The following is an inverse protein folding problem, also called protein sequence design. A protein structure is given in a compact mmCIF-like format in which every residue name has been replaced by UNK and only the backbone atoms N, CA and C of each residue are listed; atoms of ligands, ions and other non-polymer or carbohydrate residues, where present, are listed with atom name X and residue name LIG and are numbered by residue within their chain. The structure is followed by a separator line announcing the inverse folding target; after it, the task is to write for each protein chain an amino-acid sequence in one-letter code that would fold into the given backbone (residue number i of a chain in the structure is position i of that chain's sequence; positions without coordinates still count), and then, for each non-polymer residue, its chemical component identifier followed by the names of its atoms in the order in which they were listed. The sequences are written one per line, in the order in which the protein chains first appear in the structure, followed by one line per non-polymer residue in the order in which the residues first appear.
data_IF_517136270064
#
_entry.id   IF_517136270064
#
_cell.length_a   1.000
_cell.length_b   1.000
_cell.length_c   1.000
_cell.angle_alpha   90.00
_cell.angle_beta   90.00
_cell.angle_gamma   90.00
#
_symmetry.space_group_name_H-M   'P 1'
#
loop_
_entity.id
_entity.type
_entity.pdbx_description
1 polymer ?
#
# COMPACT_ATOMS: atom_id res chain seq x y z
N UNK A 1 5.15 4.58 6.23
CA UNK A 1 4.23 4.40 5.54
C UNK A 1 3.55 2.77 5.70
N UNK A 2 3.31 2.19 6.38
CA UNK A 2 2.97 0.85 5.83
C UNK A 2 1.79 0.33 4.13
N UNK A 3 2.31 -0.52 3.50
CA UNK A 3 1.74 -0.50 2.69
C UNK A 3 0.15 -1.49 2.73
N UNK A 4 0.01 -2.23 3.78
CA UNK A 4 -1.35 -2.90 3.94
C UNK A 4 -1.54 -3.11 5.50
N UNK A 5 -2.83 -3.42 5.55
CA UNK A 5 -2.99 -3.36 6.93
C UNK A 5 -2.67 -4.74 7.47
N UNK A 6 -2.01 -4.46 8.73
CA UNK A 6 -1.31 -5.97 9.90
C UNK A 6 -2.67 -6.70 9.75
N UNK A 7 -2.58 -8.14 10.54
CA UNK A 7 -3.55 -8.97 10.88
C UNK A 7 -3.84 -8.68 12.24
N UNK A 8 -2.70 -7.76 12.63
CA UNK A 8 -2.66 -7.79 14.59
C UNK A 8 -2.01 -6.29 14.59
N UNK A 9 -2.66 -5.64 15.71
CA UNK A 9 -1.49 -4.74 15.74
C UNK A 9 -2.68 -3.67 15.43
N UNK A 10 -1.99 -1.95 15.76
CA UNK A 10 -2.75 -1.16 15.72
C UNK A 10 -2.04 -0.17 14.88
N UNK A 11 -3.00 0.93 13.53
CA UNK A 11 -2.48 1.37 12.74
C UNK A 11 -3.10 3.15 13.04
N UNK A 12 -2.76 3.86 12.20
CA UNK A 12 -3.35 5.27 12.29
C UNK A 12 -3.24 5.82 10.35
N UNK A 13 -4.68 5.39 10.14
CA UNK A 13 -4.84 6.23 9.02
C UNK A 13 -5.22 7.73 9.09
N UNK A 14 -4.62 8.51 8.23
CA UNK A 14 -5.15 10.08 7.56
C UNK A 14 -5.53 9.91 6.72
N UNK A 15 -6.25 10.96 6.64
CA UNK A 15 -7.67 11.05 6.08
C UNK A 15 -7.81 12.47 5.42
N UNK A 16 -8.23 12.97 4.33
CA UNK A 16 -9.10 14.68 4.66
C UNK A 16 -10.46 14.17 4.30
N UNK A 17 -11.09 14.43 5.59
CA UNK A 17 -12.19 14.35 6.61
C UNK A 17 -12.98 15.67 7.21
N UNK A 18 -14.06 16.04 7.36
CA UNK A 18 -14.45 16.82 8.25
C UNK A 18 -14.20 16.98 9.55
N UNK A 19 -14.23 17.82 10.69
CA UNK A 19 -13.11 17.58 11.76
C UNK A 19 -14.25 17.42 12.96
N UNK A 20 -13.52 16.53 13.55
CA UNK A 20 -14.58 15.83 14.85
C UNK A 20 -13.51 15.99 15.80
N UNK A 21 -13.93 16.18 17.22
CA UNK A 21 -13.50 16.44 18.49
C UNK A 21 -13.69 15.09 19.18
N UNK A 22 -12.10 14.59 19.38
CA UNK A 22 -11.57 13.52 20.31
C UNK A 22 -12.71 13.22 21.69
N UNK A 23 -13.07 12.31 22.14
CA UNK A 23 -12.87 10.96 21.71
C UNK A 23 -14.47 10.20 21.20
N UNK A 24 -13.83 10.11 19.85
CA UNK A 24 -15.08 9.55 19.01
C UNK A 24 -14.60 7.98 18.53
N UNK A 25 -15.54 7.18 18.65
CA UNK A 25 -15.29 5.66 17.77
C UNK A 25 -15.22 5.62 16.37
N UNK A 26 -14.16 5.22 15.79
CA UNK A 26 -14.46 5.09 14.43
C UNK A 26 -14.08 3.60 14.01
N UNK A 27 -15.30 3.62 13.03
CA UNK A 27 -15.42 2.44 12.21
C UNK A 27 -15.24 1.75 10.72
N UNK A 28 -14.22 1.30 10.32
CA UNK A 28 -13.90 1.09 8.96
C UNK A 28 -14.56 0.17 8.19
N UNK A 29 -15.37 0.46 7.32
CA UNK A 29 -16.17 -0.40 6.14
C UNK A 29 -15.49 -0.74 4.77
N UNK A 30 -15.57 -1.98 3.81
CA UNK A 30 -15.30 -1.90 2.90
C UNK A 30 -15.92 -2.88 2.14
N UNK A 31 -16.47 -2.35 0.63
CA UNK A 31 -17.68 -2.30 0.01
C UNK A 31 -17.18 -4.22 -1.10
N UNK A 32 -17.83 -5.08 -0.63
CA UNK A 32 -17.62 -6.33 -1.60
C UNK A 32 -18.87 -6.09 -3.12
N UNK A 33 -18.36 -7.30 -3.74
CA UNK A 33 -18.68 -7.41 -5.09
C UNK A 33 -20.00 -7.38 -4.92
N UNK A 34 -20.94 -8.14 -3.76
CA UNK A 34 -22.26 -8.49 -3.42
C UNK A 34 -22.88 -6.90 -3.14
N UNK A 35 -22.40 -5.59 -2.86
CA UNK A 35 -22.98 -4.36 -2.57
C UNK A 35 -23.30 -4.31 -1.00
N UNK A 36 -22.39 -5.41 -0.37
CA UNK A 36 -22.08 -5.93 1.03
C UNK A 36 -20.90 -5.03 1.77
N UNK A 37 -21.44 -4.49 2.82
CA UNK A 37 -19.79 -3.89 3.79
C UNK A 37 -19.60 -4.72 4.88
N UNK A 38 -18.40 -5.17 4.81
CA UNK A 38 -17.73 -6.01 5.44
C UNK A 38 -16.68 -5.16 6.42
N UNK A 39 -16.96 -5.16 7.88
CA UNK A 39 -16.26 -4.79 8.72
C UNK A 39 -14.55 -5.03 8.90
N UNK A 40 -14.05 -3.70 8.62
CA UNK A 40 -12.33 -4.03 8.34
C UNK A 40 -11.90 -3.56 9.40
N UNK A 41 -11.62 -2.26 10.32
CA UNK A 41 -11.14 -2.17 11.07
C UNK A 41 -12.15 -1.26 12.45
N UNK A 42 -11.97 -1.25 13.62
CA UNK A 42 -12.59 -0.42 14.77
C UNK A 42 -11.41 0.36 15.05
N UNK A 43 -11.87 1.43 16.15
CA UNK A 43 -10.57 2.12 16.65
C UNK A 43 -11.22 3.52 17.59
N UNK A 44 -10.39 4.56 17.53
CA UNK A 44 -10.89 5.57 18.39
C UNK A 44 -10.17 6.81 17.67
N UNK A 45 -10.43 8.30 16.61
CA UNK A 45 -10.01 9.15 16.54
C UNK A 45 -8.97 9.47 17.28
N UNK A 46 -7.89 9.66 17.05
CA UNK A 46 -6.63 10.74 17.51
C UNK A 46 -7.37 12.01 17.56
N UNK A 47 -6.05 12.71 18.59
CA UNK A 47 -5.93 14.08 18.04
C UNK A 47 -5.71 14.70 16.60
N UNK A 48 -6.40 15.63 16.00
CA UNK A 48 -6.49 16.24 15.15
C UNK A 48 -5.20 16.79 15.25
N UNK A 49 -4.38 16.18 14.30
CA UNK A 49 -2.92 17.13 14.22
C UNK A 49 -2.63 17.06 12.67
N UNK A 50 -2.54 18.23 11.80
CA UNK A 50 -2.66 18.74 10.56
C UNK A 50 -0.98 18.47 10.03
N UNK A 51 -0.05 18.66 10.88
CA UNK A 51 1.50 18.87 10.57
C UNK A 51 2.37 17.12 11.08
N UNK A 52 1.52 16.09 10.98
CA UNK A 52 1.65 15.10 11.23
C UNK A 52 2.01 14.44 9.53
N UNK A 53 3.41 14.57 9.84
CA UNK A 53 4.09 13.91 8.44
C UNK A 53 4.22 12.36 8.01
N UNK A 54 3.66 12.22 7.11
CA UNK A 54 3.38 10.69 6.49
C UNK A 54 4.06 10.83 5.56
N UNK A 55 5.29 9.75 5.68
CA UNK A 55 6.92 8.95 4.79
C UNK A 55 6.35 8.03 3.85
N UNK A 56 6.69 7.92 2.63
CA UNK A 56 7.03 6.72 2.20
C UNK A 56 8.28 6.26 2.23
N UNK A 57 8.49 4.91 2.52
CA UNK A 57 9.84 4.48 2.03
C UNK A 57 9.96 3.71 0.51
N UNK A 58 10.85 3.88 -0.21
CA UNK A 58 11.33 2.72 -1.27
C UNK A 58 12.55 2.49 -1.17
N UNK A 59 12.74 0.91 -1.37
CA UNK A 59 14.23 0.18 -1.03
C UNK A 59 14.93 -0.07 -2.33
N UNK A 60 15.68 0.57 -3.59
CA UNK A 60 16.63 0.29 -4.19
C UNK A 60 17.75 -0.83 -3.59
N UNK A 61 17.32 -1.87 -4.45
CA UNK A 61 18.56 -3.30 -4.47
C UNK A 61 19.63 -3.19 -5.12
N UNK A 62 20.79 -3.48 -5.00
CA UNK A 62 21.96 -3.56 -5.63
C UNK A 62 22.88 -5.07 -5.32
N UNK A 63 23.36 -5.27 -6.74
CA UNK A 63 24.31 -6.73 -6.43
C UNK A 63 25.65 -6.53 -6.19
N UNK A 64 26.33 -6.57 -5.53
CA UNK A 64 27.64 -7.04 -4.97
C UNK A 64 28.36 -7.39 -6.20
N UNK A 65 29.02 -7.06 -7.36
CA UNK A 65 30.02 -7.25 -8.65
C UNK A 65 31.31 -7.91 -8.08
N UNK A 66 32.34 -7.00 -7.89
CA UNK A 66 33.35 -7.29 -7.31
C UNK A 66 33.52 -6.95 -5.78
N UNK A 67 34.03 -7.38 -5.02
CA UNK A 67 34.41 -7.25 -3.69
C UNK A 67 36.31 -7.40 -3.41
N UNK A 68 36.35 -6.35 -2.76
CA UNK A 68 37.83 -6.15 -2.56
C UNK A 68 37.70 -5.66 -0.57
N UNK A 69 38.38 -5.91 0.36
CA UNK A 69 38.18 -5.39 1.53
C UNK A 69 37.22 -4.63 1.70
N UNK A 70 37.42 -3.15 1.61
CA UNK A 70 36.11 -2.26 2.28
C UNK A 70 35.59 -1.76 0.85
N UNK A 71 35.83 -2.05 0.06
CA UNK A 71 35.43 -1.19 -1.51
C UNK A 71 34.78 -2.15 -2.64
N UNK A 72 33.64 -2.01 -2.63
CA UNK A 72 32.57 -3.00 -3.41
C UNK A 72 32.29 -2.66 -4.86
N UNK A 73 32.57 -2.72 -5.93
CA UNK A 73 31.96 -2.46 -6.98
C UNK A 73 30.26 -3.14 -7.11
N UNK A 74 29.49 -2.57 -7.51
CA UNK A 74 27.94 -2.36 -6.90
C UNK A 74 26.83 -2.43 -8.57
N UNK A 75 26.37 -3.44 -8.99
CA UNK A 75 25.08 -3.54 -10.36
C UNK A 75 23.94 -3.39 -10.12
N UNK A 76 23.12 -3.37 -11.20
CA UNK A 76 21.54 -3.54 -10.86
C UNK A 76 20.83 -2.62 -9.78
N UNK A 77 22.09 -1.75 -9.52
CA UNK A 77 20.69 -0.56 -8.23
C UNK A 77 20.51 0.55 -9.65
N UNK A 78 21.04 1.07 -10.16
CA UNK A 78 21.26 1.92 -11.24
C UNK A 78 21.73 1.99 -12.48
N UNK A 79 21.03 2.07 -13.21
CA UNK A 79 21.72 1.89 -14.88
C UNK A 79 22.10 3.11 -15.15
N UNK A 80 21.91 4.63 -15.25
CA UNK A 80 22.68 5.69 -15.79
C UNK A 80 23.49 6.21 -14.42
N UNK A 81 24.87 6.83 -14.82
CA UNK A 81 25.94 7.32 -14.22
C UNK A 81 25.20 8.40 -13.58
N UNK A 82 24.36 9.80 -14.23
CA UNK A 82 23.73 10.81 -14.11
C UNK A 82 23.08 10.40 -11.95
N UNK A 83 22.25 9.24 -12.31
CA UNK A 83 21.44 8.95 -11.27
C UNK A 83 22.40 8.51 -10.09
N UNK A 84 23.59 8.12 -10.32
CA UNK A 84 24.57 7.20 -9.48
C UNK A 84 25.21 8.99 -8.28
N UNK A 85 25.75 9.40 -9.41
CA UNK A 85 25.88 10.85 -8.93
C UNK A 85 25.16 12.01 -7.90
N UNK A 86 23.58 11.95 -8.32
CA UNK A 86 22.57 12.68 -7.94
C UNK A 86 22.68 11.98 -6.22
N UNK A 87 22.55 10.53 -6.57
CA UNK A 87 21.96 9.35 -5.13
C UNK A 87 23.70 9.27 -4.57
N UNK A 88 24.75 9.72 -4.69
CA UNK A 88 26.21 10.31 -4.14
C UNK A 88 26.03 10.27 -2.41
N UNK A 89 24.89 11.33 -2.24
CA UNK A 89 25.52 11.91 -0.83
C UNK A 89 24.44 10.72 0.32
N UNK A 90 23.57 10.03 -0.47
CA UNK A 90 22.66 8.96 0.38
C UNK A 90 23.57 7.85 0.67
N UNK A 91 23.42 7.43 2.45
CA UNK A 91 23.92 6.26 2.88
C UNK A 91 23.25 4.65 2.45
N UNK A 92 24.41 4.02 2.09
CA UNK A 92 24.22 2.35 1.75
C UNK A 92 24.18 1.73 2.75
N UNK A 93 23.23 0.42 3.13
CA UNK A 93 22.91 -0.52 4.12
C UNK A 93 22.77 -1.85 3.18
N UNK A 94 23.55 -2.72 3.88
CA UNK A 94 22.91 -4.05 3.76
C UNK A 94 22.82 -4.71 4.21
N UNK A 95 21.75 -6.19 3.80
CA UNK A 95 21.41 -7.14 4.80
C UNK A 95 22.32 -7.67 6.12
N UNK A 96 23.22 -7.96 5.98
CA UNK A 96 24.51 -8.07 6.98
C UNK A 96 24.54 -6.73 7.62
N UNK A 97 23.76 -5.66 7.88
CA UNK A 97 24.29 -4.53 8.16
C UNK A 97 25.29 -3.44 8.76
N UNK A 98 26.10 -3.45 7.41
CA UNK A 98 26.99 -3.24 7.31
C UNK A 98 26.37 -1.76 6.42
N UNK A 99 27.35 -0.95 6.91
CA UNK A 99 27.12 0.52 6.14
C UNK A 99 28.18 1.15 4.88
N UNK A 100 27.45 2.03 4.52
CA UNK A 100 28.71 2.44 3.38
C UNK A 100 28.03 3.66 2.47
N UNK A 101 28.98 4.24 1.93
CA UNK A 101 28.29 5.58 1.01
C UNK A 101 29.31 5.11 -0.70
N UNK A 102 28.58 5.99 -2.02
CA UNK A 102 29.26 5.48 -3.17
C UNK A 102 30.01 6.30 -3.22
N UNK A 103 31.38 6.33 -3.82
CA UNK A 103 32.58 6.84 -3.86
C UNK A 103 32.68 7.73 -5.74
N UNK A 104 32.23 6.62 -6.23
CA UNK A 104 32.11 7.15 -7.67
C UNK A 104 31.46 6.45 -8.89
N UNK A 105 30.79 6.76 -9.63
CA UNK A 105 30.44 5.67 -10.98
C UNK A 105 31.50 5.35 -12.02
N UNK A 106 30.88 4.13 -12.57
CA UNK A 106 32.21 3.74 -12.98
C UNK A 106 31.16 3.09 -14.14
N UNK A 107 32.04 3.38 -15.45
CA UNK A 107 31.57 2.86 -16.78
C UNK A 107 30.17 3.58 -16.96
N UNK A 108 29.38 3.40 -18.33
CA UNK A 108 28.03 3.90 -18.34
C UNK A 108 26.62 3.14 -18.17
N UNK A 109 27.18 1.93 -17.64
CA UNK A 109 25.78 0.49 -17.15
C UNK A 109 25.32 0.90 -16.22
N UNK A 110 25.80 1.95 -15.28
CA UNK A 110 25.22 2.62 -13.98
C UNK A 110 25.97 1.72 -12.87
N UNK A 111 27.10 0.99 -12.95
CA UNK A 111 28.07 0.43 -12.23
C UNK A 111 28.35 1.65 -11.31
N UNK A 112 28.59 1.32 -10.24
CA UNK A 112 29.44 2.10 -8.93
C UNK A 112 30.44 1.56 -8.11
N UNK A 113 31.12 2.32 -7.58
CA UNK A 113 32.49 2.26 -6.63
C UNK A 113 31.72 2.07 -5.04
N UNK A 114 31.35 1.71 -4.14
CA UNK A 114 30.75 1.62 -3.44
C UNK A 114 31.93 1.84 -1.71
N UNK A 115 32.24 2.31 -0.76
CA UNK A 115 32.81 1.81 0.40
C UNK A 115 31.94 1.37 1.61
N UNK A 116 32.94 0.51 2.26
CA UNK A 116 31.83 0.42 3.19
C UNK A 116 32.47 0.07 4.73
N UNK A 117 32.32 0.25 5.72
CA UNK A 117 32.89 -0.09 7.04
C UNK A 117 33.66 -1.61 7.36
N UNK A 118 33.05 -1.83 6.42
CA UNK A 118 34.01 -3.99 6.45
C UNK A 118 33.59 -4.51 5.42
N UNK A 119 34.24 -5.67 5.52
CA UNK A 119 34.53 -6.44 4.26
C UNK A 119 32.92 -7.05 3.54
N UNK A 120 32.29 -6.95 2.59
CA UNK A 120 30.95 -7.74 2.24
C UNK A 120 31.48 -9.32 2.33
N UNK A 121 30.11 -9.94 2.04
CA UNK A 121 30.21 -11.28 1.52
C UNK A 121 29.59 -11.01 0.05
N UNK A 122 29.66 -12.35 -0.39
CA UNK A 122 29.17 -12.31 -2.05
C UNK A 122 27.85 -12.53 -1.92
N UNK A 123 27.20 -13.28 -0.95
CA UNK A 123 25.29 -12.76 -0.85
C UNK A 123 24.68 -12.07 -0.52
N UNK A 124 25.68 -10.99 -0.21
CA UNK A 124 25.17 -9.71 0.33
C UNK A 124 23.90 -9.08 -0.24
N UNK A 125 23.03 -8.55 -0.44
CA UNK A 125 22.32 -7.30 -1.13
C UNK A 125 22.43 -6.19 -0.65
N UNK A 126 23.05 -5.19 -1.28
CA UNK A 126 23.10 -3.86 -1.01
C UNK A 126 21.99 -2.77 -1.15
N UNK A 127 21.68 -2.41 -0.64
CA UNK A 127 20.16 -1.80 0.17
C UNK A 127 20.14 0.01 0.15
N UNK A 128 19.77 0.87 -0.62
CA UNK A 128 19.75 1.84 -0.78
C UNK A 128 17.93 2.64 0.25
N UNK A 129 17.68 3.40 1.27
CA UNK A 129 16.69 3.91 1.58
C UNK A 129 16.28 4.72 0.97
N UNK A 130 15.33 5.44 0.12
CA UNK A 130 14.64 6.43 -0.42
C UNK A 130 13.42 6.85 0.42
N UNK A 131 13.61 8.56 0.68
CA UNK A 131 12.11 9.01 2.00
C UNK A 131 11.52 9.38 1.12
N UNK A 132 10.04 9.76 0.65
CA UNK A 132 9.35 10.47 0.71
C UNK A 132 8.13 11.12 1.70
N UNK A 133 7.64 12.53 1.55
CA UNK A 133 6.56 12.57 1.89
C UNK A 133 5.18 12.39 1.23
N UNK A 134 4.28 12.19 1.51
CA UNK A 134 2.80 11.35 0.91
C UNK A 134 1.83 12.04 1.40
N UNK A 135 1.09 12.96 0.61
CA UNK A 135 -0.26 13.38 1.57
C UNK A 135 -1.78 12.23 1.19
N UNK A 136 -2.61 11.83 1.60
CA UNK A 136 -3.30 11.20 1.76
C UNK A 136 -4.20 12.20 0.35
N UNK A 137 -5.17 10.87 -0.44
CA UNK A 137 -5.34 11.85 -1.89
C UNK A 137 -6.69 12.49 -1.47
N UNK A 138 -7.49 13.32 -1.84
CA UNK A 138 -8.81 13.82 -1.55
C UNK A 138 -10.06 13.15 -1.77
N UNK A 139 -10.83 12.12 -1.18
CA UNK A 139 -11.42 11.15 -1.42
C UNK A 139 -12.96 11.45 -0.88
N UNK A 140 -13.13 12.12 0.12
CA UNK A 140 -14.24 12.34 0.64
C UNK A 140 -15.93 12.91 -0.19
N UNK A 141 -16.53 11.37 0.03
CA UNK A 141 -18.12 11.75 -0.33
C UNK A 141 -18.68 11.39 0.93
N UNK A 142 -19.73 12.62 0.86
CA UNK A 142 -20.46 12.19 2.13
C UNK A 142 -21.68 11.31 1.87
N UNK A 143 -21.71 10.90 0.50
CA UNK A 143 -22.95 9.99 0.18
C UNK A 143 -22.49 8.22 0.70
N UNK A 144 -23.20 7.84 1.47
CA UNK A 144 -22.64 6.35 1.44
C UNK A 144 -24.11 5.51 0.78
N UNK A 145 -24.05 4.74 -0.18
CA UNK A 145 -25.01 3.88 -0.25
C UNK A 145 -25.13 2.62 0.69
N UNK A 146 -25.18 2.45 1.59
CA UNK A 146 -26.19 2.33 2.63
C UNK A 146 -27.01 1.52 2.49
N UNK A 147 -27.40 0.34 1.87
CA UNK A 147 -28.58 -0.51 1.74
C UNK A 147 -28.83 -0.73 2.89
N UNK A 148 -30.32 -0.24 3.40
CA UNK A 148 -30.49 -1.13 4.93
C UNK A 148 -30.41 -2.87 4.99
N UNK A 149 -29.39 -3.38 6.17
CA UNK A 149 -29.72 -5.03 5.80
C UNK A 149 -31.25 -5.08 5.77
N UNK A 150 -31.48 -5.74 4.12
CA UNK A 150 -32.97 -6.43 4.33
C UNK A 150 -32.93 -7.04 5.65
N UNK A 151 -33.94 -6.60 6.44
CA UNK A 151 -34.02 -7.49 7.71
C UNK A 151 -35.17 -8.34 7.10
N UNK A 152 -34.54 -9.57 7.10
CA UNK A 152 -36.02 -11.03 6.67
C UNK A 152 -36.41 -11.04 7.75
N UNK A 153 -37.31 -10.32 8.11
CA UNK A 153 -38.41 -11.04 8.87
C UNK A 153 -38.59 -12.63 8.77
N UNK A 154 -38.13 -13.02 10.10
CA UNK A 154 -38.36 -14.38 9.74
C UNK A 154 -39.95 -15.11 10.20
N UNK A 155 -40.79 -14.89 9.39
CA UNK A 155 -42.52 -14.75 9.18
C UNK A 155 -42.17 -16.08 9.57
N UNK A 156 -42.20 -16.87 10.70
CA UNK A 156 -43.20 -18.57 11.06
C UNK A 156 -44.58 -17.88 10.50
N UNK A 157 -44.74 -18.91 9.24
CA UNK A 157 -46.20 -19.25 9.66
C UNK A 157 -46.69 -19.77 8.03
N UNK A 158 -46.67 -21.13 8.17
CA UNK A 158 -47.37 -22.20 6.83
C UNK A 158 -48.81 -21.70 7.05
N UNK A 159 -49.56 -21.04 6.20
CA UNK A 159 -50.91 -21.51 5.65
C UNK A 159 -51.79 -21.28 4.24
N UNK A 160 -51.38 -21.59 3.13
CA UNK A 160 -52.51 -21.96 2.23
C UNK A 160 -53.01 -20.85 1.46
N UNK A 161 -52.92 -20.22 0.56
CA UNK A 161 -53.98 -19.95 -0.77
C UNK A 161 -53.46 -20.43 -2.11
N UNK A 162 -53.62 -21.28 -2.27
CA UNK A 162 -53.22 -21.81 -4.22
C UNK A 162 -54.31 -20.80 -4.89
N UNK A 163 -54.11 -20.63 -6.00
CA UNK A 163 -54.86 -20.13 -7.46
C UNK A 163 -54.99 -18.56 -7.99
N UNK A 164 -53.91 -18.18 -8.59
CA UNK A 164 -54.67 -17.80 -10.07
C UNK A 164 -53.53 -17.34 -10.63
N UNK A 165 -53.41 -18.15 -12.11
CA UNK A 165 -52.62 -17.95 -12.87
C UNK A 165 -53.37 -16.88 -14.34
N UNK A 166 -52.80 -16.30 -14.41
CA UNK A 166 -52.73 -15.47 -16.11
C UNK A 166 -51.32 -14.95 -16.44
N UNK A 167 -50.88 -15.14 -17.61
CA UNK A 167 -49.92 -15.34 -18.19
C UNK A 167 -49.58 -13.39 -18.49
N UNK A 168 -48.28 -13.08 -18.76
CA UNK A 168 -47.79 -11.54 -19.06
C UNK A 168 -46.43 -11.56 -19.44
N UNK A 169 -45.60 -12.33 -20.26
CA UNK A 169 -44.21 -12.54 -20.72
C UNK A 169 -43.85 -11.24 -21.00
N UNK A 170 -42.55 -10.59 -20.20
CA UNK A 170 -41.77 -9.49 -21.56
C UNK A 170 -40.18 -10.08 -20.72
N UNK A 171 -39.56 -10.91 -21.29
CA UNK A 171 -38.21 -11.64 -21.46
C UNK A 171 -37.41 -9.65 -21.71
N UNK A 172 -36.26 -9.41 -20.92
CA UNK A 172 -34.76 -9.08 -21.51
C UNK A 172 -34.17 -9.50 -21.19
N UNK A 173 -32.99 -10.11 -21.88
CA UNK A 173 -31.77 -10.94 -21.79
C UNK A 173 -30.84 -9.85 -21.23
N UNK A 174 -29.95 -10.79 -20.51
CA UNK A 174 -28.97 -10.26 -20.14
C UNK A 174 -27.74 -10.52 -20.76
N UNK A 175 -27.27 -9.02 -20.27
CA UNK A 175 -25.85 -8.34 -21.06
C UNK A 175 -24.50 -8.65 -20.35
N UNK A 176 -24.58 -10.03 -19.63
CA UNK A 176 -23.26 -10.27 -18.86
C UNK A 176 -21.71 -10.90 -19.88
N UNK A 177 -20.99 -10.34 -19.88
CA UNK A 177 -19.95 -10.80 -20.54
C UNK A 177 -19.14 -10.17 -22.01
N UNK A 178 -18.69 -8.99 -21.68
CA UNK A 178 -17.39 -8.01 -22.67
C UNK A 178 -16.79 -7.38 -22.11
N UNK A 179 -15.75 -7.57 -21.36
CA UNK A 179 -14.65 -6.35 -21.73
C UNK A 179 -13.36 -7.11 -21.21
N UNK A 180 -12.89 -7.79 -22.09
CA UNK A 180 -11.36 -7.77 -21.88
C UNK A 180 -11.18 -7.98 -23.73
N UNK A 181 -10.55 -6.93 -23.89
CA UNK A 181 -9.54 -5.93 -24.74
C UNK A 181 -8.58 -5.12 -24.51
#
# INVERSE_FOLDING_TARGET
MERFLPQKGFIVASMYAPIMFAPAPVLVFRENVMQKYDLVAKGSLLPLDTDRIVIKRVVLSGAPFKINKKSVTVRYMFFNTEDIDFYKPIELRTKSGKRGHIKQSLGTHGHMKCTFNGQLKSEDTILMNLYKRVFPKWSFDPHVSILPPAMVEAGDDEQDKEEEVVEGTEKREGEAYQMFD
#
